data_IF_957037933067
#
_entry.id   IF_957037933067
#
_cell.length_a   1.000
_cell.length_b   1.000
_cell.length_c   1.000
_cell.angle_alpha   90.00
_cell.angle_beta   90.00
_cell.angle_gamma   90.00
#
_symmetry.space_group_name_H-M   'P 1'
#
loop_
_entity.id
_entity.type
_entity.pdbx_description
1 polymer ?
#
# COMPACT_ATOMS: atom_id res chain seq x y z
N UNK A 1 13.26 0.34 24.10
CA UNK A 1 12.82 1.29 23.07
C UNK A 1 11.38 0.94 22.12
N UNK A 2 10.41 1.50 22.44
CA UNK A 2 9.34 1.17 22.16
C UNK A 2 8.87 1.40 20.65
N UNK A 3 9.02 0.32 19.82
CA UNK A 3 8.72 0.71 18.13
C UNK A 3 7.03 1.04 17.71
N UNK A 4 7.23 1.68 17.21
CA UNK A 4 5.36 2.40 16.46
C UNK A 4 5.26 1.46 15.54
N UNK A 5 3.70 1.39 15.05
CA UNK A 5 3.02 0.17 13.75
C UNK A 5 2.42 1.25 13.28
N UNK A 6 2.37 1.67 12.04
CA UNK A 6 1.46 2.37 11.19
C UNK A 6 1.03 1.33 10.78
N UNK A 7 -0.50 1.16 10.82
CA UNK A 7 -1.18 0.25 10.11
C UNK A 7 -1.81 1.19 8.55
N UNK A 8 -1.60 0.75 7.46
CA UNK A 8 -1.75 1.66 6.13
C UNK A 8 -2.84 0.56 5.23
N UNK A 9 -3.97 1.19 4.79
CA UNK A 9 -5.04 1.09 3.69
C UNK A 9 -3.56 0.79 2.31
N UNK A 10 -3.52 -0.06 2.00
CA UNK A 10 -2.94 -0.24 0.74
C UNK A 10 -3.78 0.28 -0.78
N UNK A 11 -4.94 -0.09 -0.66
CA UNK A 11 -5.55 0.05 -1.71
C UNK A 11 -5.49 1.92 -1.45
N UNK A 12 -5.90 2.45 -0.67
CA UNK A 12 -6.43 3.29 -0.62
C UNK A 12 -5.19 4.47 -0.75
N UNK A 13 -3.98 4.27 -0.31
CA UNK A 13 -3.01 4.57 -0.41
C UNK A 13 -2.56 4.86 -2.11
N UNK A 14 -2.63 3.44 -2.85
CA UNK A 14 -1.98 3.21 -4.55
C UNK A 14 -3.16 4.15 -4.94
N UNK A 15 -4.56 4.80 -4.11
CA UNK A 15 -5.44 5.71 -5.25
C UNK A 15 -4.64 7.17 -4.78
N UNK A 16 -4.52 7.31 -3.58
CA UNK A 16 -4.02 8.24 -3.32
C UNK A 16 -3.00 8.86 -3.60
N UNK A 17 -1.41 8.21 -4.00
CA UNK A 17 -0.17 8.56 -4.67
C UNK A 17 -0.26 8.89 -5.85
N UNK A 18 -0.13 10.23 -6.89
CA UNK A 18 0.03 10.17 -8.35
C UNK A 18 0.53 9.25 -8.99
N UNK A 19 1.52 8.63 -8.89
CA UNK A 19 2.56 7.66 -9.29
C UNK A 19 1.46 5.79 -9.52
N UNK A 20 1.53 5.37 -8.14
CA UNK A 20 0.42 4.23 -8.16
C UNK A 20 -0.92 4.49 -8.12
N UNK A 21 -1.64 5.55 -8.48
CA UNK A 21 -2.90 5.89 -9.04
C UNK A 21 -2.99 5.25 -10.49
N UNK A 22 -1.88 5.96 -11.28
CA UNK A 22 -1.55 5.53 -12.68
C UNK A 22 -1.52 4.24 -12.74
N UNK A 23 -0.52 3.69 -12.33
CA UNK A 23 -0.52 1.98 -12.61
C UNK A 23 -1.60 1.53 -12.11
N UNK A 24 -2.57 1.68 -11.49
CA UNK A 24 -3.83 0.95 -10.86
C UNK A 24 -4.68 1.46 -12.18
N UNK A 25 -4.39 2.45 -12.90
CA UNK A 25 -5.79 2.94 -14.04
C UNK A 25 -5.12 2.74 -15.16
N UNK A 26 -4.04 1.99 -15.41
CA UNK A 26 -3.43 1.01 -17.08
C UNK A 26 -3.42 -0.21 -16.46
N UNK A 27 -4.16 -0.83 -15.23
CA UNK A 27 -4.87 -2.06 -15.34
C UNK A 27 -3.43 -2.93 -14.42
N UNK A 28 -2.76 -2.35 -13.74
CA UNK A 28 -0.76 -2.73 -13.24
C UNK A 28 -0.91 -2.67 -11.93
N UNK A 29 -2.13 -3.40 -11.46
CA UNK A 29 -2.68 -3.64 -10.30
C UNK A 29 -1.09 -4.54 -8.88
N UNK A 30 -0.52 -5.45 -9.76
CA UNK A 30 0.45 -6.09 -9.06
C UNK A 30 1.70 -4.75 -9.21
N UNK A 31 2.19 -3.94 -10.13
CA UNK A 31 3.17 -3.47 -10.18
C UNK A 31 2.99 -1.97 -9.62
N UNK A 32 2.00 -1.39 -9.60
CA UNK A 32 0.89 -0.87 -8.02
C UNK A 32 1.45 -1.13 -6.63
N UNK A 33 1.32 -2.26 -6.65
CA UNK A 33 1.80 -2.75 -5.01
C UNK A 33 2.83 -2.84 -4.52
N UNK A 34 3.99 -3.69 -5.68
CA UNK A 34 4.90 -3.72 -5.04
C UNK A 34 5.73 -2.17 -5.20
N UNK A 35 5.16 -1.33 -5.61
CA UNK A 35 5.84 0.05 -5.90
C UNK A 35 5.55 0.70 -4.52
N UNK A 36 4.46 0.45 -4.23
CA UNK A 36 4.32 1.13 -2.38
C UNK A 36 4.72 0.41 -1.86
N UNK A 37 4.78 -0.63 -1.99
CA UNK A 37 5.17 -1.51 -0.69
C UNK A 37 6.95 -0.96 -0.80
N UNK A 38 7.57 -0.78 -1.60
CA UNK A 38 9.01 -0.61 -1.89
C UNK A 38 9.27 0.80 -1.09
N UNK A 39 8.15 2.06 -1.51
CA UNK A 39 7.85 3.26 -1.02
C UNK A 39 7.59 3.12 0.91
N UNK A 40 7.05 2.65 1.16
CA UNK A 40 6.55 2.16 2.54
C UNK A 40 7.93 1.31 3.36
N UNK A 41 8.49 0.58 2.45
CA UNK A 41 9.49 0.30 3.27
C UNK A 41 10.98 0.87 3.36
N UNK A 42 10.83 1.66 2.51
CA UNK A 42 12.14 2.96 2.49
C UNK A 42 11.63 4.24 3.73
N UNK A 43 10.22 4.09 3.82
CA UNK A 43 9.60 5.42 4.86
C UNK A 43 10.19 4.33 6.37
N UNK A 44 9.70 3.04 6.35
CA UNK A 44 9.71 2.20 7.87
C UNK A 44 11.50 2.54 8.41
N UNK A 45 12.39 2.40 6.79
CA UNK A 45 13.81 2.20 7.37
C UNK A 45 13.95 3.91 7.46
N UNK A 46 13.55 4.55 7.08
CA UNK A 46 14.01 5.85 7.57
C UNK A 46 13.35 6.29 9.02
N UNK A 47 12.16 6.34 9.24
CA UNK A 47 11.51 6.45 10.59
C UNK A 47 11.63 5.71 11.74
N UNK A 48 12.09 4.27 11.19
CA UNK A 48 12.61 3.73 11.80
C UNK A 48 11.04 2.94 13.32
N UNK A 49 10.00 2.91 12.04
CA UNK A 49 9.42 2.69 12.68
C UNK A 49 8.65 1.04 11.78
N UNK A 50 7.56 0.22 12.18
CA UNK A 50 7.26 -0.95 11.70
C UNK A 50 6.12 -0.52 11.03
N UNK A 51 5.47 -1.08 9.58
CA UNK A 51 4.59 -0.64 8.52
C UNK A 51 3.76 -2.08 8.48
N UNK A 52 2.10 -2.12 8.51
CA UNK A 52 1.55 -3.27 8.39
C UNK A 52 0.49 -2.73 7.08
N UNK A 53 0.75 -3.16 6.04
CA UNK A 53 0.34 -2.61 4.65
C UNK A 53 -0.95 -3.99 4.35
N UNK A 54 -2.13 -3.31 4.54
CA UNK A 54 -3.08 -4.22 4.43
C UNK A 54 -4.00 -4.17 2.87
N UNK A 55 -3.88 -5.04 2.27
CA UNK A 55 -4.92 -5.01 0.56
C UNK A 55 -6.01 -5.64 0.91
N UNK A 56 -7.31 -5.22 0.97
CA UNK A 56 -8.36 -5.84 1.50
C UNK A 56 -9.51 -5.43 0.38
N UNK A 57 -9.28 -6.18 -0.84
CA UNK A 57 -10.50 -5.67 -1.79
C UNK A 57 -11.61 -5.80 -1.44
N UNK A 58 -11.86 -6.11 -0.38
CA UNK A 58 -13.90 -5.21 0.32
C UNK A 58 -13.74 -3.91 -0.29
N UNK A 59 -12.68 -3.04 -0.22
CA UNK A 59 -12.84 -1.77 -0.49
C UNK A 59 -12.33 -1.37 -1.81
N UNK A 60 -12.58 -2.44 -2.78
CA UNK A 60 -12.06 -2.09 -4.35
C UNK A 60 -14.00 -3.27 -4.92
N UNK A 61 -14.43 -2.05 -5.69
CA UNK A 61 -16.07 -2.67 -5.74
C UNK A 61 -15.70 -4.13 -7.01
N UNK A 62 -16.42 -4.79 -6.73
CA UNK A 62 -16.55 -6.00 -7.39
C UNK A 62 -15.18 -7.16 -6.83
N UNK A 63 -14.35 -6.85 -5.81
CA UNK A 63 -13.50 -7.94 -5.17
C UNK A 63 -13.52 -8.37 -3.73
N UNK A 64 -13.22 -9.42 -3.70
CA UNK A 64 -13.09 -9.76 -2.31
C UNK A 64 -11.94 -10.42 -1.59
N UNK A 65 -10.96 -10.13 -2.17
CA UNK A 65 -9.73 -11.01 -2.10
C UNK A 65 -8.70 -10.10 -0.92
N UNK A 66 -8.02 -11.04 -0.21
CA UNK A 66 -6.85 -10.13 1.01
C UNK A 66 -5.84 -10.70 0.92
N UNK A 67 -5.08 -10.10 1.12
CA UNK A 67 -3.28 -10.39 0.60
C UNK A 67 -2.62 -10.43 2.25
#
# INVERSE_FOLDING_TARGET
MKKRILLVDGYNMIAFWQETRQLFKTNQLDEARETLLRKLNHYANFEHIDIICVFDAQFVPGSRQRY
#
